data_IF_331171917184
#
_entry.id   IF_331171917184
#
_cell.length_a   1.000
_cell.length_b   1.000
_cell.length_c   1.000
_cell.angle_alpha   90.00
_cell.angle_beta   90.00
_cell.angle_gamma   90.00
#
_symmetry.space_group_name_H-M   'P 1'
#
loop_
_entity.id
_entity.type
_entity.pdbx_description
1 polymer ?
#
# COMPACT_ATOMS: atom_id res chain seq x y z
N UNK A 1 -5.42 6.10 7.49
CA UNK A 1 -4.29 7.64 7.19
C UNK A 1 -3.43 7.40 5.85
N UNK A 2 -3.07 8.54 5.41
CA UNK A 2 -1.76 8.87 4.80
C UNK A 2 -1.28 9.70 5.01
N UNK A 3 0.08 9.11 5.08
CA UNK A 3 1.80 10.05 5.47
C UNK A 3 2.39 10.16 4.11
N UNK A 4 2.66 11.33 3.93
CA UNK A 4 4.18 11.69 3.82
C UNK A 4 5.19 11.33 3.96
N UNK A 5 6.22 10.40 3.18
CA UNK A 5 7.50 9.94 3.64
C UNK A 5 8.74 10.89 3.78
N UNK A 6 8.49 12.11 3.33
CA UNK A 6 9.32 12.86 2.86
C UNK A 6 9.45 14.16 3.74
N UNK A 7 8.32 14.96 4.74
CA UNK A 7 8.15 15.09 5.26
C UNK A 7 7.21 14.59 6.90
N UNK A 8 6.67 13.45 6.71
CA UNK A 8 6.25 13.38 7.49
C UNK A 8 4.62 14.12 8.30
N UNK A 9 4.16 14.83 7.10
CA UNK A 9 2.91 15.30 7.41
C UNK A 9 2.03 14.06 7.16
N UNK A 10 0.70 14.41 7.30
CA UNK A 10 -0.89 13.51 7.44
C UNK A 10 -1.56 14.11 6.16
N UNK A 11 -1.50 13.73 5.06
CA UNK A 11 -2.55 14.40 4.10
C UNK A 11 -3.53 14.02 3.90
N UNK A 12 -3.71 12.71 4.78
CA UNK A 12 -5.52 12.42 4.71
C UNK A 12 -5.45 10.89 5.83
N UNK A 13 -6.85 11.25 6.39
CA UNK A 13 -7.12 10.60 7.08
C UNK A 13 -8.71 10.33 7.08
N UNK A 14 -9.21 8.76 7.65
CA UNK A 14 -10.70 8.71 7.73
C UNK A 14 -10.26 7.76 9.30
N UNK A 15 -11.94 7.94 9.99
CA UNK A 15 -12.12 7.20 10.99
C UNK A 15 -12.97 6.55 10.97
N UNK A 16 -13.15 5.37 11.18
CA UNK A 16 -13.63 4.02 10.27
C UNK A 16 -14.26 3.24 11.48
N UNK A 17 -15.07 2.37 11.45
CA UNK A 17 -14.99 1.55 12.78
C UNK A 17 -14.73 0.39 12.13
N UNK A 18 -14.87 -0.96 13.27
CA UNK A 18 -13.98 -2.34 13.00
C UNK A 18 -14.36 -3.19 12.08
N UNK A 19 -15.74 -2.64 11.13
CA UNK A 19 -15.93 -3.73 10.66
C UNK A 19 -15.63 -3.20 8.69
N UNK A 20 -15.44 -2.29 8.47
CA UNK A 20 -14.89 -1.55 7.32
C UNK A 20 -12.95 -2.09 6.93
N UNK A 21 -13.37 -2.49 5.72
CA UNK A 21 -11.78 -2.65 5.43
C UNK A 21 -11.19 -1.25 4.99
N UNK A 22 -9.56 -1.78 5.07
CA UNK A 22 -8.28 -0.94 4.01
C UNK A 22 -9.10 -0.09 2.99
N UNK A 23 -9.60 -0.85 2.16
CA UNK A 23 -9.51 -0.93 0.97
C UNK A 23 -10.76 -0.17 0.68
N UNK A 24 -11.85 -0.13 1.56
CA UNK A 24 -12.91 0.44 1.15
C UNK A 24 -13.19 1.98 0.98
N UNK A 25 -11.90 1.99 2.10
CA UNK A 25 -11.94 3.59 2.33
C UNK A 25 -10.51 4.28 1.69
N UNK A 26 -9.70 3.55 1.32
CA UNK A 26 -8.85 3.53 0.10
C UNK A 26 -9.11 5.01 -0.98
N UNK A 27 -10.28 4.86 -1.73
CA UNK A 27 -10.38 6.07 -2.63
C UNK A 27 -10.54 6.97 -1.52
N UNK A 28 -11.29 7.15 -0.32
CA UNK A 28 -11.53 8.88 0.14
C UNK A 28 -10.62 9.30 0.89
N UNK A 29 -9.44 7.97 0.88
CA UNK A 29 -8.45 8.37 1.37
C UNK A 29 -7.28 9.49 0.17
N UNK A 30 -7.50 8.76 -0.92
CA UNK A 30 -6.36 9.39 -1.91
C UNK A 30 -7.39 10.57 -2.88
N UNK A 31 -8.65 11.13 -2.73
CA UNK A 31 -9.14 12.02 -2.85
C UNK A 31 -8.85 13.18 -1.86
N UNK A 32 -8.60 13.43 -0.53
CA UNK A 32 -7.97 14.11 0.29
C UNK A 32 -6.55 14.41 -0.26
N UNK A 33 -5.93 13.99 -0.92
CA UNK A 33 -4.60 13.97 -1.16
C UNK A 33 -4.51 14.94 -2.90
N UNK A 34 -4.52 16.04 -2.77
CA UNK A 34 -4.10 17.56 -4.25
C UNK A 34 -3.05 17.21 -5.07
N UNK A 35 -1.94 16.77 -4.07
CA UNK A 35 -0.64 16.44 -4.80
C UNK A 35 -0.73 15.57 -5.62
N UNK A 36 -0.25 15.52 -6.64
CA UNK A 36 0.82 14.09 -7.30
C UNK A 36 1.11 12.77 -6.01
N UNK A 37 0.01 11.79 -6.66
CA UNK A 37 1.02 10.36 -5.87
C UNK A 37 1.86 10.24 -6.90
N UNK A 38 3.04 9.57 -6.32
CA UNK A 38 4.38 8.98 -7.18
C UNK A 38 3.87 7.45 -7.40
N UNK A 39 3.93 7.44 -5.71
CA UNK A 39 3.48 6.19 -4.98
C UNK A 39 3.12 5.90 -3.82
N UNK A 40 2.16 4.75 -3.70
CA UNK A 40 1.56 4.42 -2.66
C UNK A 40 1.95 2.92 -1.87
N UNK A 41 2.52 2.60 -0.90
CA UNK A 41 3.41 2.01 -0.13
C UNK A 41 2.04 1.36 0.81
N UNK A 42 1.83 0.16 1.77
CA UNK A 42 0.73 -0.58 2.54
C UNK A 42 0.75 -2.12 2.18
N UNK A 43 -0.39 -2.08 3.30
CA UNK A 43 -0.63 -3.42 3.47
C UNK A 43 -2.01 -4.02 2.89
N UNK A 44 -2.11 -5.13 1.83
CA UNK A 44 -3.76 -5.34 0.75
C UNK A 44 -3.55 -4.60 0.18
N UNK A 45 -4.92 -5.07 -0.36
CA UNK A 45 -5.51 -4.11 -1.14
C UNK A 45 -4.58 -3.68 -3.06
N UNK A 46 -4.63 -4.65 -3.46
CA UNK A 46 -3.97 -4.59 -5.31
C UNK A 46 -5.20 -4.00 -5.78
N UNK A 47 -6.44 -4.57 -5.71
CA UNK A 47 -7.44 -3.89 -7.03
C UNK A 47 -7.92 -2.60 -6.97
N UNK A 48 -8.00 -1.90 -5.77
CA UNK A 48 -8.24 -0.56 -5.95
C UNK A 48 -7.04 0.47 -6.51
N UNK A 49 -7.69 1.31 -6.91
CA UNK A 49 -6.10 2.04 -8.48
C UNK A 49 -5.88 3.07 -7.67
N UNK A 50 -4.52 3.42 -7.09
CA UNK A 50 -3.80 4.37 -6.28
C UNK A 50 -4.15 5.69 -7.76
N UNK A 51 -4.90 6.21 -7.99
CA UNK A 51 -5.09 7.40 -8.75
C UNK A 51 -4.06 7.57 -9.55
N UNK A 52 -3.40 6.15 -10.55
CA UNK A 52 -2.59 5.88 -11.03
C UNK A 52 -1.51 6.24 -10.73
N UNK A 53 -0.80 6.30 -8.94
CA UNK A 53 0.87 6.04 -8.92
C UNK A 53 0.76 4.81 -9.01
N UNK A 54 1.89 4.44 -8.38
CA UNK A 54 2.62 3.13 -8.20
C UNK A 54 2.50 2.18 -6.91
N UNK A 55 1.18 1.13 -7.63
CA UNK A 55 1.20 0.31 -5.74
C UNK A 55 1.94 -0.28 -5.47
N UNK A 56 3.00 0.10 -4.08
CA UNK A 56 4.02 -0.89 -3.43
C UNK A 56 3.51 -1.58 -2.37
N UNK A 57 2.93 -2.50 -2.73
CA UNK A 57 2.10 -3.93 -1.63
C UNK A 57 2.75 -4.72 -0.75
N UNK A 58 3.17 -5.10 0.68
CA UNK A 58 3.69 -6.13 0.79
C UNK A 58 2.71 -7.31 0.23
N UNK A 59 3.18 -8.43 0.34
CA UNK A 59 2.64 -10.12 0.25
C UNK A 59 2.65 -10.63 1.90
N UNK A 60 1.54 -11.04 2.00
CA UNK A 60 1.46 -11.98 2.35
C UNK A 60 2.61 -12.90 2.82
N UNK A 61 3.18 -13.31 3.77
CA UNK A 61 4.45 -14.72 3.40
C UNK A 61 3.77 -16.16 2.62
N UNK A 62 2.41 -16.42 2.84
CA UNK A 62 1.90 -17.18 2.32
C UNK A 62 0.96 -17.00 1.01
N UNK A 63 1.45 -15.93 0.43
CA UNK A 63 0.84 -15.68 -1.05
C UNK A 63 0.51 -16.65 -2.26
N UNK A 64 -0.49 -17.09 -2.21
CA UNK A 64 -0.35 -17.80 -3.44
C UNK A 64 -0.99 -17.03 -4.62
N UNK A 65 -0.02 -17.81 -5.58
CA UNK A 65 -0.90 -17.02 -7.50
C UNK A 65 -2.46 -17.35 -7.08
N UNK A 66 -2.97 -16.58 -7.82
CA UNK A 66 -4.50 -16.74 -8.29
C UNK A 66 -4.47 -17.33 -10.06
N UNK A 67 -5.22 -18.30 -10.12
CA UNK A 67 -5.45 -18.31 -11.32
C UNK A 67 -6.24 -17.71 -12.04
N UNK A 68 -5.97 -16.99 -12.71
CA UNK A 68 -6.78 -15.75 -13.71
C UNK A 68 -7.84 -16.99 -14.85
N UNK A 69 -8.87 -16.56 -14.81
CA UNK A 69 -9.53 -17.28 -16.03
C UNK A 69 -8.65 -17.45 -17.18
N UNK A 70 -8.42 -18.24 -18.11
CA UNK A 70 -7.56 -18.11 -19.20
C UNK A 70 -7.10 -17.29 -20.17
N UNK A 71 -8.86 -16.42 -19.87
CA UNK A 71 -8.53 -15.03 -21.15
C UNK A 71 -8.45 -14.09 -20.18
N UNK A 72 -8.36 -13.56 -18.78
CA UNK A 72 -7.91 -12.82 -17.87
C UNK A 72 -6.70 -11.75 -18.07
N UNK A 73 -6.49 -10.71 -17.99
CA UNK A 73 -5.39 -10.23 -17.41
C UNK A 73 -4.74 -10.78 -16.30
N UNK A 74 -3.22 -10.98 -16.24
CA UNK A 74 -2.88 -11.35 -15.03
C UNK A 74 -3.41 -10.29 -13.19
N UNK A 75 -3.23 -10.61 -12.14
CA UNK A 75 -3.43 -9.98 -11.46
C UNK A 75 -2.60 -8.98 -11.18
N UNK A 76 -2.31 -7.57 -10.99
CA UNK A 76 -1.45 -6.86 -10.18
C UNK A 76 -0.48 -7.52 -9.19
N UNK A 77 -1.84 -8.16 -8.63
CA UNK A 77 -0.49 -9.01 -6.98
C UNK A 77 0.17 -10.05 -7.29
N UNK A 78 -0.36 -10.74 -8.09
CA UNK A 78 0.54 -11.88 -8.99
C UNK A 78 1.69 -11.49 -9.84
N UNK A 79 1.65 -10.82 -10.03
CA UNK A 79 2.93 -9.73 -10.53
C UNK A 79 4.00 -9.55 -9.86
N UNK A 80 3.87 -8.58 -8.74
CA UNK A 80 4.37 -8.30 -7.34
C UNK A 80 5.05 -9.68 -6.85
N UNK A 81 3.97 -10.89 -7.16
CA UNK A 81 4.47 -12.38 -6.66
C UNK A 81 5.33 -12.73 -6.95
N UNK A 82 5.46 -12.98 -8.41
CA UNK A 82 6.50 -12.96 -9.12
C UNK A 82 7.83 -12.42 -9.28
N UNK A 83 7.43 -11.13 -9.01
CA UNK A 83 8.80 -10.18 -8.39
C UNK A 83 9.37 -10.71 -7.48
N UNK A 84 8.54 -10.40 -6.13
CA UNK A 84 9.05 -10.89 -4.93
C UNK A 84 10.07 -12.47 -4.89
N UNK A 85 8.90 -13.30 -5.88
CA UNK A 85 9.77 -14.87 -5.65
C UNK A 85 10.67 -14.61 -6.86
N UNK A 86 11.21 -13.78 -7.52
CA UNK A 86 12.38 -13.62 -8.46
C UNK A 86 13.74 -13.15 -7.80
N UNK A 87 13.21 -11.64 -6.56
CA UNK A 87 14.88 -11.14 -6.24
C UNK A 87 14.53 -11.51 -4.79
N UNK A 88 13.84 -12.23 -4.46
CA UNK A 88 13.71 -12.55 -2.68
C UNK A 88 13.02 -11.08 -1.99
N UNK A 89 12.19 -10.80 -1.27
CA UNK A 89 11.52 -10.48 -0.31
C UNK A 89 12.43 -8.77 0.17
N UNK A 90 13.26 -9.76 1.11
CA UNK A 90 14.35 -8.48 1.41
C UNK A 90 14.63 -7.74 0.29
N UNK A 91 15.06 -8.21 -1.09
CA UNK A 91 15.60 -7.47 -1.81
C UNK A 91 14.38 -6.52 -2.24
N UNK A 92 13.71 -7.20 -2.57
CA UNK A 92 12.13 -6.56 -2.95
C UNK A 92 11.71 -5.03 -1.82
N UNK A 93 11.97 -5.60 -0.72
CA UNK A 93 11.61 -4.17 -0.16
C UNK A 93 12.28 -3.07 -0.23
N UNK A 94 13.53 -3.36 -0.33
CA UNK A 94 14.80 -2.14 -0.71
C UNK A 94 14.51 -1.77 -2.08
N UNK A 95 14.28 -2.19 -3.26
CA UNK A 95 13.99 -2.05 -4.63
C UNK A 95 12.76 -1.04 -4.95
N UNK A 96 12.08 -1.76 -4.33
CA UNK A 96 10.20 -1.60 -4.46
C UNK A 96 10.06 -0.08 -3.61
N UNK A 97 10.90 0.38 -2.69
CA UNK A 97 10.75 1.57 -1.90
C UNK A 97 10.21 0.96 -0.29
N UNK A 98 9.19 -0.28 -0.70
CA UNK A 98 8.39 -0.54 0.41
C UNK A 98 9.24 -0.36 2.00
N UNK A 99 10.88 -0.50 2.41
CA UNK A 99 10.76 -0.12 3.37
C UNK A 99 10.43 1.07 3.67
N UNK A 100 10.88 2.33 2.89
CA UNK A 100 10.43 3.79 3.48
C UNK A 100 9.13 3.55 4.40
N UNK A 101 8.55 3.20 4.23
CA UNK A 101 6.77 3.22 5.23
C UNK A 101 7.64 3.10 6.70
N UNK A 102 8.07 2.95 7.28
CA UNK A 102 8.66 3.14 8.59
C UNK A 102 8.62 4.45 9.00
N UNK A 103 8.63 5.57 8.14
CA UNK A 103 8.55 7.13 8.53
C UNK A 103 6.79 7.27 8.83
N UNK A 104 6.15 6.92 8.01
CA UNK A 104 4.80 6.95 7.67
C UNK A 104 4.04 6.26 9.34
N UNK A 105 4.74 4.86 9.49
CA UNK A 105 4.47 4.13 10.75
C UNK A 105 5.07 5.20 12.27
N UNK A 106 6.17 5.71 12.30
CA UNK A 106 6.79 6.41 13.31
C UNK A 106 5.83 7.72 13.24
N UNK A 107 5.39 8.61 12.33
CA UNK A 107 4.46 9.53 12.60
C UNK A 107 2.87 9.42 13.17
N UNK A 108 2.58 7.42 12.75
CA UNK A 108 1.43 7.45 13.79
C UNK A 108 1.61 6.77 14.55
N UNK A 109 3.01 6.32 14.83
CA UNK A 109 2.93 6.22 16.55
C UNK A 109 2.84 6.80 17.14
N UNK A 110 3.57 8.20 16.77
CA UNK A 110 3.76 9.41 17.63
C UNK A 110 2.32 9.69 17.80
N UNK A 111 1.33 10.11 17.10
CA UNK A 111 -0.08 10.38 17.23
C UNK A 111 -0.59 9.26 18.37
N UNK A 112 -0.58 8.44 17.98
CA UNK A 112 -1.23 7.84 19.03
C UNK A 112 -0.50 7.32 20.44
N UNK A 113 0.69 7.16 20.83
CA UNK A 113 1.21 7.65 21.98
C UNK A 113 1.22 8.57 22.77
N UNK A 114 0.43 9.73 22.01
CA UNK A 114 0.23 11.03 22.39
C UNK A 114 -0.95 11.53 22.99
N UNK A 115 -1.58 10.74 22.92
CA UNK A 115 -3.09 10.62 23.38
C UNK A 115 -3.39 9.86 24.15
#
# INVERSE_FOLDING_TARGET
MGVDEGSGEILAAVVTTNDVADCEVRPDLLEQIDQQIEQVSGDGCYDTIARGAKATILLRINAEMQQPHPYSQPYPRDENLRWVNQVGRKQWKHVSGYHRRYASETAIFRLMCSL
#
